data_IF_367916839805
#
_entry.id   IF_367916839805
#
_cell.length_a   1.000
_cell.length_b   1.000
_cell.length_c   1.000
_cell.angle_alpha   90.00
_cell.angle_beta   90.00
_cell.angle_gamma   90.00
#
_symmetry.space_group_name_H-M   'P 1'
#
loop_
_entity.id
_entity.type
_entity.pdbx_description
1 polymer ?
#
# COMPACT_ATOMS: atom_id res chain seq x y z
N UNK A 1 18.75 38.78 22.50
CA UNK A 1 16.89 37.90 22.29
C UNK A 1 16.32 39.22 23.49
N UNK A 2 16.99 39.19 24.61
CA UNK A 2 15.94 40.05 25.20
C UNK A 2 16.04 41.88 24.90
N UNK A 3 16.20 42.40 23.19
CA UNK A 3 15.29 43.47 22.93
C UNK A 3 14.38 43.13 21.67
N UNK A 4 14.63 42.38 21.06
CA UNK A 4 13.44 42.05 20.58
C UNK A 4 11.88 41.37 21.21
N UNK A 5 12.17 40.94 22.16
CA UNK A 5 11.16 40.36 22.71
C UNK A 5 10.30 42.15 23.58
N UNK A 6 11.04 43.06 23.71
CA UNK A 6 10.34 44.17 24.44
C UNK A 6 9.86 45.20 23.51
N UNK A 7 10.23 45.12 22.07
CA UNK A 7 9.29 45.57 21.27
C UNK A 7 8.43 45.19 20.96
N UNK A 8 8.30 43.98 20.87
CA UNK A 8 7.05 43.22 20.47
C UNK A 8 6.35 43.08 21.54
N UNK A 9 6.12 43.16 22.28
CA UNK A 9 5.53 43.47 23.54
C UNK A 9 5.20 44.66 23.81
N UNK A 10 5.76 45.80 23.29
CA UNK A 10 5.46 47.06 23.15
C UNK A 10 4.51 47.61 22.16
N UNK A 11 4.56 46.99 21.14
CA UNK A 11 3.49 46.87 19.74
C UNK A 11 2.47 46.40 20.25
N UNK A 12 2.32 45.27 20.42
CA UNK A 12 0.99 44.12 21.09
C UNK A 12 0.11 44.90 22.26
N UNK A 13 0.64 46.08 23.05
CA UNK A 13 0.66 46.49 24.65
C UNK A 13 -0.25 47.88 23.88
N UNK A 14 -0.26 48.62 22.92
CA UNK A 14 -0.96 49.71 22.24
C UNK A 14 -2.03 49.00 21.36
N UNK A 15 -1.97 47.77 20.63
CA UNK A 15 -3.21 47.57 19.99
C UNK A 15 -4.00 47.41 20.58
N UNK A 16 -5.53 47.48 19.99
CA UNK A 16 -7.03 47.60 19.97
C UNK A 16 -7.30 46.29 20.99
N UNK A 17 -8.18 45.90 21.78
CA UNK A 17 -8.13 45.02 22.74
C UNK A 17 -9.08 43.75 21.61
N UNK A 18 -9.57 44.01 20.52
CA UNK A 18 -9.86 43.00 19.44
C UNK A 18 -8.89 42.24 18.73
N UNK A 19 -7.81 43.28 18.19
CA UNK A 19 -6.50 42.72 17.58
C UNK A 19 -6.03 41.73 18.70
N UNK A 20 -5.73 42.00 20.02
CA UNK A 20 -5.14 41.51 21.00
C UNK A 20 -5.51 39.72 21.08
N UNK A 21 -6.62 40.02 21.32
CA UNK A 21 -7.72 38.42 21.05
C UNK A 21 -7.39 37.96 19.62
N UNK A 22 -7.77 38.78 18.76
CA UNK A 22 -7.53 37.59 17.51
C UNK A 22 -5.96 37.13 17.28
N UNK A 23 -4.92 37.84 18.35
CA UNK A 23 -3.41 37.59 17.39
C UNK A 23 -3.31 36.36 18.75
N UNK A 24 -3.71 36.25 20.12
CA UNK A 24 -3.73 35.68 21.18
C UNK A 24 -4.63 34.09 20.67
N UNK A 25 -5.35 34.21 19.57
CA UNK A 25 -6.29 32.63 19.26
C UNK A 25 -6.21 32.26 18.53
N UNK A 26 -5.51 33.14 17.16
CA UNK A 26 -4.44 32.77 16.02
C UNK A 26 -3.53 31.86 16.63
N UNK A 27 -2.61 32.40 17.71
CA UNK A 27 -1.33 31.99 17.55
C UNK A 27 -1.68 30.56 18.66
N UNK A 28 -2.79 30.50 19.30
CA UNK A 28 -2.87 29.10 19.92
C UNK A 28 -3.49 27.84 18.74
N UNK A 29 -4.66 28.74 17.77
CA UNK A 29 -5.00 27.73 16.54
C UNK A 29 -3.73 27.53 15.82
N UNK A 30 -2.72 28.45 15.85
CA UNK A 30 -1.66 27.81 14.79
C UNK A 30 -0.76 26.48 15.65
N UNK A 31 -0.45 26.88 16.96
CA UNK A 31 0.14 25.53 17.24
C UNK A 31 -0.87 24.17 17.75
N UNK A 32 -2.15 24.48 18.03
CA UNK A 32 -2.90 22.99 18.00
C UNK A 32 -2.56 22.15 15.94
N UNK A 33 -2.81 23.46 15.25
CA UNK A 33 -3.08 22.96 13.77
C UNK A 33 -1.39 22.17 13.36
N UNK A 34 -0.52 22.74 14.19
CA UNK A 34 1.09 22.02 14.01
C UNK A 34 0.71 20.94 14.89
N UNK A 35 0.71 20.70 15.83
CA UNK A 35 0.46 19.35 17.02
C UNK A 35 -0.06 18.20 15.62
N UNK A 36 -1.48 18.54 15.63
CA UNK A 36 -2.44 17.79 14.75
C UNK A 36 -1.47 17.23 13.75
N UNK A 37 -1.03 18.31 12.87
CA UNK A 37 -0.43 18.04 11.73
C UNK A 37 0.45 16.80 11.66
N UNK A 38 1.82 16.90 12.65
CA UNK A 38 2.89 16.06 13.24
C UNK A 38 1.99 15.03 13.64
N UNK A 39 0.98 14.77 14.36
CA UNK A 39 0.26 13.75 15.31
C UNK A 39 -0.73 13.20 13.68
N UNK A 40 -1.33 13.35 12.93
CA UNK A 40 -1.40 12.97 12.05
C UNK A 40 -0.57 12.36 10.84
N UNK A 41 0.19 13.35 10.39
CA UNK A 41 1.10 12.90 9.33
C UNK A 41 1.78 11.28 10.24
N UNK A 42 2.21 10.93 11.15
CA UNK A 42 2.80 10.30 11.97
C UNK A 42 1.89 8.88 12.06
N UNK A 43 0.52 9.09 12.79
CA UNK A 43 -0.29 7.79 12.62
C UNK A 43 -0.85 7.20 11.13
N UNK A 44 -0.68 8.63 9.94
CA UNK A 44 -1.11 8.17 8.86
C UNK A 44 0.36 7.46 8.07
N UNK A 45 1.87 7.73 8.52
CA UNK A 45 2.65 6.76 7.73
C UNK A 45 2.74 5.59 8.80
N UNK A 46 2.25 5.52 9.93
CA UNK A 46 3.18 4.18 10.40
C UNK A 46 1.39 3.00 10.18
N UNK A 47 0.44 3.39 10.45
CA UNK A 47 -0.87 2.53 9.62
C UNK A 47 -0.61 2.58 8.23
N UNK A 48 -0.44 3.25 7.43
CA UNK A 48 -0.40 3.32 5.75
C UNK A 48 0.87 1.91 5.77
N UNK A 49 1.95 2.14 6.13
CA UNK A 49 2.97 1.28 5.89
C UNK A 49 1.83 -0.19 6.26
N UNK A 50 1.40 -0.55 7.45
CA UNK A 50 1.14 -1.51 8.42
C UNK A 50 -0.33 -2.21 7.00
N UNK A 51 -1.14 -1.30 7.03
CA UNK A 51 -2.23 -1.51 6.21
C UNK A 51 -1.34 -1.95 4.45
N UNK A 52 -0.60 -1.26 4.14
CA UNK A 52 -0.07 -1.74 2.84
C UNK A 52 1.10 -2.90 3.05
N UNK A 53 1.53 -3.48 3.88
CA UNK A 53 1.93 -4.69 4.08
C UNK A 53 1.25 -5.67 4.32
N UNK A 54 0.20 -5.68 5.07
CA UNK A 54 -0.72 -6.85 4.91
C UNK A 54 -1.64 -6.79 3.83
N UNK A 55 -2.12 -6.10 2.70
CA UNK A 55 -2.81 -5.83 1.37
C UNK A 55 -1.54 -6.77 0.67
N UNK A 56 -0.63 -5.90 0.24
CA UNK A 56 0.89 -6.82 -0.20
C UNK A 56 0.59 -8.10 -0.49
N UNK A 57 1.12 -8.55 1.22
CA UNK A 57 1.20 -9.90 1.26
C UNK A 57 -0.43 -10.82 1.23
N UNK A 58 -1.22 -10.35 1.00
CA UNK A 58 -2.29 -11.06 0.86
C UNK A 58 -2.57 -11.37 -0.85
N UNK A 59 -2.10 -10.43 -1.42
CA UNK A 59 -1.85 -10.38 -3.11
C UNK A 59 -0.94 -11.21 -3.42
N UNK A 60 0.62 -11.02 -3.00
CA UNK A 60 1.45 -11.88 -2.93
C UNK A 60 1.49 -13.55 -2.58
N UNK A 61 0.43 -13.85 -1.77
CA UNK A 61 0.10 -15.18 -1.29
C UNK A 61 -0.51 -15.83 -2.38
N UNK A 62 -1.77 -14.88 -2.98
CA UNK A 62 -2.52 -15.67 -3.88
C UNK A 62 -1.76 -15.99 -4.61
N UNK A 63 -0.82 -14.40 -5.39
CA UNK A 63 -0.43 -14.75 -6.63
C UNK A 63 0.40 -16.65 -6.22
N UNK A 64 1.45 -16.32 -5.35
CA UNK A 64 1.64 -17.63 -4.72
C UNK A 64 0.99 -19.18 -4.76
N UNK A 65 0.06 -19.05 -4.65
CA UNK A 65 -1.03 -19.75 -4.40
C UNK A 65 -1.26 -20.11 -5.77
N UNK A 66 -1.87 -19.51 -6.60
CA UNK A 66 -1.95 -19.89 -8.39
C UNK A 66 -0.97 -20.40 -8.90
N UNK A 67 0.06 -19.72 -8.52
CA UNK A 67 1.59 -20.41 -9.18
C UNK A 67 1.29 -21.81 -9.19
N UNK A 68 1.20 -22.09 -7.63
CA UNK A 68 0.98 -23.47 -7.08
C UNK A 68 0.62 -24.09 -7.75
N UNK A 69 -0.94 -24.19 -8.01
CA UNK A 69 -1.83 -24.62 -8.48
C UNK A 69 -1.70 -24.85 -10.20
N UNK A 70 -1.22 -23.66 -10.58
CA UNK A 70 -0.66 -23.74 -12.02
C UNK A 70 0.65 -25.02 -12.58
N UNK A 71 1.50 -25.51 -11.84
CA UNK A 71 2.59 -26.21 -11.52
C UNK A 71 1.89 -27.33 -11.19
N UNK A 72 1.22 -27.53 -9.58
CA UNK A 72 0.35 -28.85 -9.75
C UNK A 72 -0.42 -29.69 -10.84
N UNK A 73 -1.41 -28.98 -11.39
CA UNK A 73 -2.10 -28.52 -12.73
C UNK A 73 -1.12 -29.65 -13.63
N UNK A 74 0.02 -29.55 -13.79
CA UNK A 74 0.99 -29.56 -14.79
C UNK A 74 1.54 -31.35 -13.73
N UNK A 75 1.53 -31.24 -13.14
CA UNK A 75 2.12 -32.81 -12.04
C UNK A 75 0.80 -33.61 -12.52
N UNK A 76 -0.41 -33.04 -12.17
CA UNK A 76 -1.91 -33.60 -13.01
C UNK A 76 -1.71 -34.32 -14.71
N UNK A 77 -1.68 -33.49 -15.03
CA UNK A 77 -0.93 -34.20 -16.50
C UNK A 77 -0.35 -35.18 -16.90
N UNK A 78 0.81 -35.08 -16.36
CA UNK A 78 1.98 -36.69 -15.78
C UNK A 78 1.39 -37.80 -15.25
N UNK A 79 0.01 -37.83 -14.80
CA UNK A 79 -0.90 -38.23 -14.22
C UNK A 79 -1.43 -39.44 -14.90
N UNK A 80 -2.52 -38.10 -15.88
CA UNK A 80 -3.06 -38.86 -16.90
C UNK A 80 -2.16 -39.44 -17.94
N UNK A 81 -1.02 -38.49 -18.57
CA UNK A 81 0.14 -39.39 -19.73
C UNK A 81 0.01 -40.75 -19.34
N UNK A 82 0.56 -40.53 -17.88
CA UNK A 82 1.17 -42.10 -17.70
C UNK A 82 0.16 -43.26 -17.35
N UNK A 83 -1.04 -43.04 -16.95
CA UNK A 83 -2.23 -44.07 -17.19
C UNK A 83 -2.87 -43.92 -18.05
N UNK A 84 -2.41 -43.19 -19.24
CA UNK A 84 -3.42 -43.23 -20.89
C UNK A 84 -3.15 -44.75 -21.08
N UNK A 85 -4.21 -45.21 -22.16
CA UNK A 85 -3.97 -46.34 -22.36
C UNK A 85 -3.28 -46.62 -23.40
N UNK A 86 -3.31 -45.96 -24.19
CA UNK A 86 -2.78 -46.04 -25.95
C UNK A 86 -1.06 -45.94 -25.38
N UNK A 87 -0.85 -44.72 -24.43
CA UNK A 87 0.79 -44.78 -24.13
C UNK A 87 1.14 -46.05 -23.69
N UNK A 88 0.27 -46.50 -22.64
CA UNK A 88 0.82 -47.53 -21.61
C UNK A 88 1.12 -48.65 -22.98
N UNK A 89 -0.12 -49.00 -23.66
CA UNK A 89 -0.29 -50.33 -24.21
C UNK A 89 0.68 -49.97 -25.74
N UNK A 90 1.05 -49.02 -26.27
CA UNK A 90 2.18 -48.85 -27.21
C UNK A 90 3.44 -48.44 -26.82
N UNK A 91 3.72 -48.27 -25.80
CA UNK A 91 5.37 -48.25 -24.94
C UNK A 91 5.52 -49.76 -24.88
N UNK A 92 4.74 -50.45 -24.24
CA UNK A 92 4.98 -51.68 -24.11
C UNK A 92 5.20 -52.77 -25.18
N UNK A 93 4.71 -52.66 -26.08
CA UNK A 93 4.56 -53.11 -27.37
C UNK A 93 5.53 -52.95 -28.29
N UNK A 94 6.83 -51.37 -28.05
CA UNK A 94 8.12 -51.21 -27.93
C UNK A 94 9.32 -52.05 -27.89
N UNK A 95 8.73 -52.26 -26.75
CA UNK A 95 9.54 -53.32 -26.30
C UNK A 95 9.91 -54.94 -26.20
N UNK A 96 9.16 -55.25 -26.94
CA UNK A 96 8.88 -56.58 -27.11
C UNK A 96 9.50 -56.63 -28.58
N UNK A 97 10.34 -57.44 -29.31
CA UNK A 97 11.19 -57.64 -30.42
C UNK A 97 10.32 -58.11 -31.90
N UNK A 98 10.25 -56.78 -32.36
CA UNK A 98 8.84 -56.89 -33.70
C UNK A 98 9.79 -56.14 -34.58
N UNK A 99 9.78 -56.45 -35.77
CA UNK A 99 10.82 -55.29 -37.35
C UNK A 99 10.14 -54.25 -37.64
N UNK A 100 9.27 -54.09 -37.71
CA UNK A 100 8.76 -53.01 -38.37
C UNK A 100 7.36 -51.79 -38.65
N UNK A 101 7.34 -51.74 -37.08
CA UNK A 101 6.23 -50.93 -37.00
C UNK A 101 6.97 -49.17 -36.31
N UNK A 102 7.91 -48.67 -36.26
CA UNK A 102 7.98 -47.79 -35.06
C UNK A 102 7.60 -46.61 -35.66
N UNK A 103 6.93 -46.03 -37.56
CA UNK A 103 6.34 -45.05 -37.44
C UNK A 103 5.16 -44.81 -36.89
N UNK A 104 4.78 -46.22 -36.82
CA UNK A 104 3.00 -46.32 -36.12
C UNK A 104 3.00 -46.36 -34.52
N UNK A 105 4.19 -46.41 -34.20
CA UNK A 105 4.23 -46.48 -32.08
C UNK A 105 4.44 -44.89 -32.44
N UNK A 106 5.31 -44.18 -32.93
CA UNK A 106 5.76 -42.49 -33.19
C UNK A 106 4.58 -42.04 -33.53
N UNK A 107 3.58 -42.11 -34.46
CA UNK A 107 2.07 -41.75 -34.27
C UNK A 107 0.91 -41.68 -33.16
N UNK A 108 0.81 -43.00 -32.84
CA UNK A 108 -0.08 -43.05 -31.48
C UNK A 108 0.63 -42.41 -30.29
N UNK A 109 1.84 -42.67 -30.23
CA UNK A 109 2.25 -42.19 -28.57
C UNK A 109 1.98 -40.33 -29.23
N UNK A 110 2.42 -39.77 -30.01
CA UNK A 110 2.73 -38.34 -30.60
C UNK A 110 0.83 -37.47 -30.02
N UNK A 111 -0.24 -38.62 -31.07
CA UNK A 111 -1.33 -38.38 -31.00
C UNK A 111 -2.34 -38.03 -29.32
N UNK A 112 -1.56 -39.16 -28.80
CA UNK A 112 -2.00 -39.36 -27.51
C UNK A 112 -1.49 -38.40 -26.49
N UNK A 113 -0.22 -37.87 -26.94
CA UNK A 113 0.83 -37.13 -26.15
C UNK A 113 -0.16 -35.58 -26.20
N UNK A 114 -0.22 -35.38 -27.29
CA UNK A 114 -0.61 -34.16 -28.18
C UNK A 114 -2.32 -33.45 -27.58
N UNK A 115 -3.07 -34.83 -27.77
CA UNK A 115 -4.40 -34.50 -26.85
C UNK A 115 -4.13 -33.79 -25.54
N UNK A 116 -3.58 -34.27 -24.57
CA UNK A 116 -3.18 -34.31 -23.43
C UNK A 116 -2.73 -32.51 -23.16
N UNK A 117 -1.47 -32.15 -24.00
CA UNK A 117 -1.03 -31.04 -24.06
C UNK A 117 -1.76 -30.29 -24.87
N UNK A 118 -2.91 -30.38 -25.61
CA UNK A 118 -3.65 -29.11 -25.71
C UNK A 118 -4.58 -28.87 -24.99
N UNK A 119 -5.05 -30.28 -23.68
CA UNK A 119 -5.92 -29.87 -22.84
C UNK A 119 -5.00 -29.22 -22.07
N UNK A 120 -4.13 -28.98 -21.47
CA UNK A 120 -3.42 -28.54 -20.50
C UNK A 120 -2.70 -27.17 -21.06
N UNK A 121 -2.75 -26.67 -22.50
CA UNK A 121 -2.07 -25.48 -22.94
C UNK A 121 -2.15 -24.40 -22.08
N UNK A 122 -1.16 -23.79 -22.24
CA UNK A 122 -0.70 -22.78 -21.69
C UNK A 122 0.23 -21.95 -22.27
N UNK A 123 0.18 -20.89 -22.20
CA UNK A 123 1.49 -19.92 -22.41
C UNK A 123 2.68 -20.05 -22.07
N UNK A 124 2.68 -20.61 -21.03
CA UNK A 124 4.02 -20.99 -19.86
C UNK A 124 5.02 -22.49 -20.50
N UNK A 125 3.46 -23.23 -20.69
CA UNK A 125 3.83 -24.71 -21.11
C UNK A 125 4.26 -24.77 -22.58
N UNK A 126 5.90 -24.62 -22.44
CA UNK A 126 6.53 -24.71 -23.82
C UNK A 126 6.72 -26.51 -24.59
N UNK A 127 6.71 -27.52 -24.12
CA UNK A 127 6.82 -28.58 -24.80
C UNK A 127 6.21 -29.91 -23.31
N UNK A 128 6.03 -30.63 -24.03
CA UNK A 128 5.87 -32.15 -23.55
C UNK A 128 6.34 -33.13 -24.83
N UNK A 129 7.30 -34.21 -24.30
CA UNK A 129 7.79 -35.03 -24.89
C UNK A 129 7.81 -36.61 -23.98
N UNK A 130 7.57 -37.13 -24.76
CA UNK A 130 7.86 -38.81 -24.28
C UNK A 130 9.14 -39.61 -24.87
N UNK A 131 10.45 -39.92 -23.79
CA UNK A 131 11.76 -40.30 -24.63
C UNK A 131 11.20 -41.68 -24.42
N UNK A 132 11.69 -42.54 -25.28
CA UNK A 132 11.58 -44.15 -25.18
C UNK A 132 12.53 -44.49 -25.48
N UNK A 133 13.28 -45.75 -25.76
CA UNK A 133 14.88 -46.48 -26.13
C UNK A 133 14.79 -46.40 -27.59
N UNK A 134 13.45 -46.33 -28.45
CA UNK A 134 14.09 -45.97 -29.93
C UNK A 134 13.60 -44.71 -30.27
N UNK A 135 12.89 -43.81 -29.67
CA UNK A 135 12.91 -41.67 -30.33
C UNK A 135 12.18 -41.64 -29.29
N UNK A 136 12.53 -40.23 -29.43
CA UNK A 136 11.23 -38.78 -28.44
C UNK A 136 10.32 -38.74 -29.62
N UNK A 137 9.16 -38.17 -28.67
CA UNK A 137 7.84 -37.55 -29.44
C UNK A 137 8.03 -36.54 -28.86
N UNK A 138 7.90 -35.15 -29.73
CA UNK A 138 7.74 -33.72 -28.82
C UNK A 138 6.44 -33.50 -29.69
N UNK A 139 5.72 -32.77 -28.72
CA UNK A 139 4.40 -31.55 -28.53
C UNK A 139 4.41 -30.57 -29.62
N UNK A 140 5.66 -29.87 -29.78
CA UNK A 140 6.10 -28.44 -29.80
C UNK A 140 7.10 -28.69 -30.95
N UNK A 141 6.79 -27.87 -32.21
CA UNK A 141 7.44 -28.32 -33.13
C UNK A 141 8.48 -26.69 -33.16
N UNK A 142 8.64 -26.78 -32.50
CA UNK A 142 9.62 -25.39 -32.34
C UNK A 142 10.86 -25.77 -31.59
N UNK A 143 11.92 -26.24 -32.48
CA UNK A 143 13.47 -26.81 -31.92
C UNK A 143 13.87 -26.19 -30.94
N UNK A 144 13.73 -24.76 -30.36
CA UNK A 144 14.27 -23.88 -29.40
C UNK A 144 14.14 -24.65 -27.90
N UNK A 145 12.83 -25.00 -27.99
CA UNK A 145 12.41 -25.60 -26.57
C UNK A 145 12.76 -26.79 -26.17
N UNK A 146 13.62 -28.00 -27.45
CA UNK A 146 14.13 -28.78 -27.12
C UNK A 146 15.10 -29.40 -26.31
N UNK A 147 15.16 -29.85 -25.10
CA UNK A 147 16.90 -30.03 -25.15
C UNK A 147 17.86 -30.94 -25.92
N UNK A 148 19.04 -30.38 -25.29
CA UNK A 148 20.02 -31.42 -26.13
C UNK A 148 20.38 -32.60 -25.78
N UNK A 149 21.14 -33.25 -26.65
CA UNK A 149 21.06 -34.34 -26.40
C UNK A 149 21.95 -35.07 -25.10
N UNK A 150 22.33 -34.18 -24.23
CA UNK A 150 23.21 -34.41 -23.24
C UNK A 150 21.92 -33.93 -21.89
N UNK A 151 21.44 -32.65 -22.36
CA UNK A 151 20.56 -32.33 -21.01
C UNK A 151 19.14 -33.49 -21.38
N UNK A 152 18.97 -34.11 -22.15
CA UNK A 152 17.60 -35.15 -22.18
C UNK A 152 18.38 -36.63 -21.39
N UNK A 153 19.73 -36.81 -21.98
CA UNK A 153 20.13 -37.68 -20.80
C UNK A 153 20.03 -37.82 -19.41
N UNK A 154 20.21 -36.29 -19.09
CA UNK A 154 20.39 -36.39 -17.50
C UNK A 154 18.68 -35.97 -17.07
N UNK A 155 17.74 -35.16 -17.94
CA UNK A 155 16.34 -35.67 -17.21
C UNK A 155 15.85 -36.98 -16.97
N UNK A 156 16.30 -37.71 -18.26
CA UNK A 156 16.17 -39.13 -18.23
C UNK A 156 16.66 -40.03 -16.77
N UNK A 157 17.77 -39.76 -16.37
CA UNK A 157 18.57 -40.02 -15.58
C UNK A 157 17.53 -39.58 -13.84
N UNK A 158 17.46 -38.43 -14.20
CA UNK A 158 17.02 -37.62 -12.77
C UNK A 158 15.19 -37.87 -12.61
N UNK A 159 14.63 -38.83 -14.22
CA UNK A 159 13.02 -39.17 -13.79
C UNK A 159 13.63 -40.44 -13.49
N UNK A 160 14.48 -41.18 -13.49
CA UNK A 160 14.81 -42.99 -13.03
C UNK A 160 15.05 -42.57 -11.36
N UNK A 161 15.44 -41.63 -11.18
CA UNK A 161 15.89 -41.11 -9.68
C UNK A 161 14.47 -41.22 -8.90
N UNK A 162 14.04 -40.51 -9.27
CA UNK A 162 12.51 -40.62 -8.81
C UNK A 162 11.42 -41.66 -9.08
N UNK A 163 12.12 -42.77 -9.35
CA UNK A 163 11.58 -44.24 -8.92
C UNK A 163 9.33 -43.65 -9.23
N UNK A 164 9.26 -43.26 -10.52
CA UNK A 164 8.03 -42.94 -11.06
C UNK A 164 7.07 -41.73 -10.13
N UNK A 165 7.98 -41.18 -9.65
CA UNK A 165 7.39 -39.45 -8.83
C UNK A 165 7.67 -38.41 -9.90
N UNK A 166 6.40 -37.35 -9.43
CA UNK A 166 7.24 -36.20 -10.38
C UNK A 166 8.48 -35.54 -9.71
N UNK A 167 9.65 -35.15 -10.71
CA UNK A 167 10.41 -34.54 -10.30
C UNK A 167 10.48 -33.25 -11.16
N UNK A 168 11.12 -32.02 -10.20
CA UNK A 168 11.43 -30.88 -10.72
C UNK A 168 12.45 -30.85 -11.07
N UNK A 169 13.30 -30.22 -11.99
CA UNK A 169 14.52 -30.04 -12.35
C UNK A 169 14.76 -28.85 -12.72
N UNK A 170 15.74 -28.00 -11.91
CA UNK A 170 15.90 -26.21 -11.89
C UNK A 170 17.22 -26.09 -12.26
N UNK A 171 18.18 -26.76 -12.10
CA UNK A 171 19.76 -27.14 -13.18
C UNK A 171 20.09 -26.08 -13.84
N UNK A 172 18.69 -25.90 -14.36
CA UNK A 172 19.00 -25.11 -16.00
C UNK A 172 18.00 -24.53 -16.27
N UNK A 173 17.47 -23.66 -15.17
CA UNK A 173 16.18 -22.80 -15.13
C UNK A 173 16.34 -21.72 -16.22
N UNK A 174 17.79 -20.50 -15.95
CA UNK A 174 18.47 -19.48 -16.49
C UNK A 174 18.28 -19.77 -18.47
N UNK A 175 18.38 -20.88 -18.92
CA UNK A 175 18.87 -21.07 -20.25
C UNK A 175 17.91 -21.80 -20.95
N UNK A 176 16.96 -22.82 -20.32
CA UNK A 176 16.36 -23.99 -20.67
C UNK A 176 14.84 -23.57 -19.95
N UNK A 177 14.36 -22.79 -19.09
CA UNK A 177 13.31 -23.03 -18.22
C UNK A 177 13.57 -24.04 -17.08
N UNK A 178 12.27 -24.43 -16.35
CA UNK A 178 12.26 -25.38 -15.66
C UNK A 178 12.03 -27.09 -16.41
N UNK A 179 12.30 -28.12 -15.86
CA UNK A 179 11.33 -29.28 -16.32
C UNK A 179 10.71 -30.23 -15.31
N UNK A 180 9.45 -30.64 -15.57
CA UNK A 180 9.36 -31.60 -14.73
C UNK A 180 9.10 -32.65 -15.62
N UNK A 181 9.86 -34.52 -15.05
CA UNK A 181 10.51 -35.32 -15.36
C UNK A 181 9.73 -36.42 -14.67
N UNK A 182 9.34 -37.56 -15.43
CA UNK A 182 8.83 -38.58 -14.78
C UNK A 182 9.06 -39.64 -15.38
N UNK A 183 9.36 -40.81 -14.59
CA UNK A 183 9.28 -42.22 -15.45
C UNK A 183 7.96 -42.70 -15.61
N UNK A 184 7.76 -43.43 -16.53
CA UNK A 184 6.54 -44.01 -17.17
C UNK A 184 6.84 -45.55 -16.94
N UNK A 185 5.88 -45.99 -15.98
CA UNK A 185 6.33 -47.39 -15.21
C UNK A 185 4.83 -48.07 -16.32
N UNK A 186 5.08 -49.38 -16.33
CA UNK A 186 3.99 -50.78 -16.67
C UNK A 186 2.96 -50.88 -15.45
N UNK A 187 2.10 -50.71 -15.90
CA UNK A 187 0.97 -50.80 -14.98
C UNK A 187 0.39 -51.95 -14.94
N UNK A 188 0.48 -52.78 -15.56
CA UNK A 188 0.41 -54.29 -15.81
C UNK A 188 0.64 -55.32 -15.41
N UNK A 189 -0.14 -56.43 -14.61
CA UNK A 189 0.50 -57.15 -14.03
C UNK A 189 1.41 -56.96 -12.89
N UNK A 190 1.23 -56.29 -12.36
CA UNK A 190 2.32 -55.49 -10.83
C UNK A 190 3.71 -55.54 -10.70
N UNK A 191 3.96 -55.40 -11.93
CA UNK A 191 5.66 -55.55 -12.54
C UNK A 191 5.84 -53.54 -12.83
N UNK A 192 6.99 -53.32 -12.21
CA UNK A 192 7.26 -51.91 -12.76
C UNK A 192 7.97 -51.88 -13.45
N UNK A 193 8.28 -52.38 -14.60
CA UNK A 193 9.26 -52.04 -15.55
C UNK A 193 8.76 -50.71 -16.15
N UNK A 194 10.76 -49.99 -16.57
CA UNK A 194 10.63 -48.71 -17.16
C UNK A 194 9.58 -49.22 -18.71
N UNK A 195 8.65 -48.09 -19.11
CA UNK A 195 8.84 -48.10 -20.15
C UNK A 195 9.12 -46.30 -21.59
N UNK A 196 8.98 -45.76 -20.60
CA UNK A 196 9.56 -44.28 -20.83
C UNK A 196 9.43 -43.26 -19.65
N UNK A 197 10.18 -41.99 -20.48
CA UNK A 197 10.16 -40.80 -19.41
C UNK A 197 9.59 -39.84 -20.34
N UNK A 198 8.44 -39.05 -19.51
CA UNK A 198 7.55 -37.72 -19.93
C UNK A 198 8.42 -36.42 -19.35
N UNK A 199 8.24 -35.85 -20.12
CA UNK A 199 9.12 -34.39 -19.89
C UNK A 199 9.00 -33.37 -20.01
N UNK A 200 8.57 -32.57 -19.37
CA UNK A 200 7.54 -31.27 -19.55
C UNK A 200 8.61 -30.17 -19.65
N UNK A 201 8.26 -29.17 -20.14
CA UNK A 201 8.89 -28.44 -20.46
C UNK A 201 8.47 -26.44 -19.82
N UNK A 202 8.54 -25.83 -18.52
CA UNK A 202 8.46 -24.66 -18.34
C UNK A 202 9.01 -23.69 -18.24
N UNK A 203 8.06 -22.55 -18.87
CA UNK A 203 8.76 -21.38 -18.98
C UNK A 203 8.45 -20.28 -17.39
N UNK A 204 9.11 -20.19 -16.59
CA UNK A 204 8.79 -19.07 -15.39
C UNK A 204 8.33 -17.66 -15.88
N UNK A 205 8.74 -17.25 -16.86
CA UNK A 205 9.09 -15.81 -17.16
C UNK A 205 7.35 -15.50 -17.76
N UNK A 206 6.52 -16.84 -18.34
CA UNK A 206 5.86 -16.54 -19.30
C UNK A 206 4.72 -16.78 -17.91
N UNK A 207 5.08 -18.10 -16.96
CA UNK A 207 4.36 -18.32 -15.74
C UNK A 207 4.22 -17.35 -15.20
N UNK A 208 4.68 -16.24 -14.36
CA UNK A 208 4.99 -15.05 -13.94
C UNK A 208 4.30 -14.03 -14.56
N UNK A 209 4.30 -13.80 -16.23
CA UNK A 209 3.44 -12.89 -16.79
C UNK A 209 1.47 -13.32 -16.64
N UNK A 210 1.41 -14.50 -16.85
CA UNK A 210 0.00 -14.81 -16.22
C UNK A 210 -0.84 -14.70 -14.99
N UNK A 211 0.51 -14.93 -14.11
CA UNK A 211 -0.07 -14.61 -12.68
C UNK A 211 0.13 -13.05 -12.30
N UNK A 212 0.60 -11.93 -12.93
CA UNK A 212 0.70 -10.96 -12.90
C UNK A 212 -0.52 -10.35 -13.22
N UNK A 213 -1.10 -10.89 -14.37
CA UNK A 213 -2.38 -10.68 -14.81
C UNK A 213 -3.67 -10.27 -13.91
N UNK A 214 -3.72 -11.98 -12.97
CA UNK A 214 -4.36 -11.92 -12.20
C UNK A 214 -4.53 -10.65 -11.07
N UNK A 215 -3.47 -10.06 -10.92
CA UNK A 215 -3.25 -9.31 -9.94
C UNK A 215 -3.12 -7.71 -10.27
N UNK A 216 -4.32 -6.67 -10.90
CA UNK A 216 -4.50 -5.96 -11.40
C UNK A 216 -3.99 -4.67 -10.74
N UNK A 217 -3.79 -4.85 -9.47
CA UNK A 217 -3.56 -3.59 -8.35
C UNK A 217 -1.89 -3.60 -8.48
N UNK A 218 -1.22 -3.98 -8.66
CA UNK A 218 0.54 -3.48 -9.12
C UNK A 218 1.03 -3.89 -10.64
N UNK A 219 0.35 -2.42 -11.41
CA UNK A 219 1.42 -2.24 -12.48
C UNK A 219 2.73 -2.33 -12.15
N UNK A 220 3.34 -3.10 -12.96
CA UNK A 220 5.33 -3.12 -12.35
C UNK A 220 5.60 -3.13 -11.49
N UNK A 221 4.92 -4.02 -11.11
CA UNK A 221 5.77 -5.22 -9.60
C UNK A 221 6.61 -6.07 -10.74
N UNK A 222 7.93 -6.84 -9.76
CA UNK A 222 8.78 -7.55 -10.23
C UNK A 222 9.02 -8.70 -9.52
N UNK A 223 8.99 -9.86 -9.90
CA UNK A 223 9.63 -11.32 -9.11
C UNK A 223 10.28 -11.94 -9.23
N UNK A 224 10.93 -12.74 -8.17
CA UNK A 224 12.10 -13.19 -8.15
C UNK A 224 11.77 -14.44 -7.23
N UNK A 225 12.43 -15.42 -8.11
CA UNK A 225 12.21 -17.03 -7.79
C UNK A 225 13.24 -17.83 -7.22
N UNK A 226 13.41 -18.24 -6.09
CA UNK A 226 14.10 -19.03 -5.41
C UNK A 226 14.27 -20.78 -5.21
N UNK A 227 14.84 -21.34 -5.13
CA UNK A 227 15.12 -22.51 -5.29
C UNK A 227 16.66 -22.68 -3.80
N UNK A 228 16.02 -22.91 -2.71
CA UNK A 228 16.99 -22.57 -1.80
C UNK A 228 18.12 -21.10 -1.89
N UNK A 229 19.62 -21.52 -2.10
CA UNK A 229 20.23 -20.59 -2.94
C UNK A 229 20.31 -19.93 -3.99
N UNK A 230 19.74 -20.76 -4.89
CA UNK A 230 19.38 -21.03 -6.54
C UNK A 230 18.63 -20.19 -7.16
N UNK A 231 18.99 -19.14 -7.64
CA UNK A 231 18.09 -18.41 -8.23
C UNK A 231 17.68 -18.86 -9.48
N UNK A 232 15.86 -18.88 -9.22
CA UNK A 232 15.17 -19.81 -11.20
C UNK A 232 14.72 -18.74 -11.82
N UNK A 233 14.19 -17.69 -11.22
CA UNK A 233 13.49 -16.61 -11.83
C UNK A 233 14.19 -15.50 -11.49
N UNK A 234 14.40 -14.05 -12.36
CA UNK A 234 14.07 -12.89 -12.22
C UNK A 234 13.20 -11.97 -13.07
N UNK A 235 12.69 -10.75 -13.06
CA UNK A 235 12.13 -10.37 -13.65
C UNK A 235 13.31 -9.61 -14.37
N UNK A 236 13.15 -9.54 -16.13
CA UNK A 236 14.20 -9.21 -16.60
C UNK A 236 14.92 -7.54 -16.76
N UNK A 237 14.06 -6.31 -15.66
CA UNK A 237 14.52 -5.55 -15.30
C UNK A 237 15.11 -5.25 -14.42
N UNK A 238 15.89 -6.11 -13.13
CA UNK A 238 16.22 -6.29 -11.98
C UNK A 238 17.69 -6.72 -12.74
N UNK A 239 18.66 -6.05 -12.09
CA UNK A 239 19.97 -6.46 -12.21
C UNK A 239 20.24 -7.55 -10.90
N UNK A 240 20.49 -8.72 -11.37
CA UNK A 240 20.77 -9.86 -10.70
C UNK A 240 21.73 -9.74 -9.60
N UNK A 241 22.68 -9.67 -9.56
CA UNK A 241 23.70 -8.81 -8.49
C UNK A 241 22.89 -8.13 -7.19
N UNK A 242 22.60 -7.09 -8.02
CA UNK A 242 21.75 -6.11 -6.52
C UNK A 242 20.88 -6.97 -5.85
N UNK A 243 20.01 -7.94 -6.84
CA UNK A 243 18.50 -8.41 -6.28
C UNK A 243 19.10 -9.81 -5.04
N UNK A 244 20.81 -10.29 -5.27
CA UNK A 244 21.03 -11.25 -4.60
C UNK A 244 21.84 -10.63 -3.32
N UNK A 245 22.51 -9.50 -3.06
CA UNK A 245 22.59 -8.38 -1.99
C UNK A 245 21.16 -8.54 -0.97
N UNK A 246 20.48 -8.13 -1.50
CA UNK A 246 19.21 -8.09 -1.00
C UNK A 246 18.18 -9.08 -0.58
N UNK A 247 18.46 -10.17 -1.41
CA UNK A 247 17.77 -11.25 -0.37
C UNK A 247 17.86 -11.30 1.38
N UNK A 248 19.62 -11.55 1.24
CA UNK A 248 19.94 -12.50 3.06
C UNK A 248 19.48 -10.98 3.39
N UNK A 249 19.12 -10.12 3.27
CA UNK A 249 18.73 -8.36 4.21
C UNK A 249 17.40 -8.68 4.87
N UNK A 250 16.50 -9.36 3.74
CA UNK A 250 15.24 -9.28 3.55
C UNK A 250 14.34 -10.54 4.80
N UNK A 251 13.89 -10.48 5.79
CA UNK A 251 13.37 -11.60 6.38
C UNK A 251 11.66 -11.57 6.25
N UNK A 252 10.93 -10.39 6.12
CA UNK A 252 9.56 -10.97 5.82
C UNK A 252 9.16 -9.76 4.66
N UNK A 253 9.52 -8.23 4.82
CA UNK A 253 9.41 -7.08 4.01
C UNK A 253 10.40 -6.17 4.62
N UNK A 254 10.82 -5.54 2.97
CA UNK A 254 11.35 -4.02 3.63
C UNK A 254 11.35 -3.13 2.28
N UNK A 255 11.62 -1.73 2.83
CA UNK A 255 11.83 -0.90 1.72
C UNK A 255 13.44 -1.14 1.38
N UNK A 256 13.49 -1.28 -0.06
CA UNK A 256 14.81 -1.41 -0.44
C UNK A 256 15.21 -0.52 -1.79
N UNK A 257 16.27 0.11 -2.00
CA UNK A 257 17.09 0.62 -3.18
C UNK A 257 17.36 -0.38 -3.93
N UNK A 258 17.11 -0.30 -5.44
CA UNK A 258 17.38 -1.08 -6.25
C UNK A 258 17.83 -0.08 -7.71
N UNK A 259 18.85 -0.28 -8.31
CA UNK A 259 19.05 1.15 -9.86
C UNK A 259 18.59 2.51 -9.25
N UNK A 260 18.94 2.68 -8.20
CA UNK A 260 18.62 4.37 -7.52
C UNK A 260 16.90 4.51 -7.26
N UNK A 261 16.40 3.10 -7.35
CA UNK A 261 14.42 3.63 -7.16
C UNK A 261 13.94 2.93 -5.71
N UNK A 262 12.85 3.62 -5.38
CA UNK A 262 13.08 2.38 -4.14
C UNK A 262 11.65 1.23 -4.23
N UNK A 263 12.11 0.35 -3.54
CA UNK A 263 10.56 -1.06 -3.89
C UNK A 263 10.47 -0.87 -2.50
N UNK A 264 9.02 -1.56 -2.41
CA UNK A 264 8.95 -2.42 -1.22
C UNK A 264 8.69 -3.78 -1.53
N UNK A 265 9.30 -4.37 -0.68
CA UNK A 265 9.75 -5.69 -0.92
C UNK A 265 8.96 -6.90 0.13
N UNK A 266 8.40 -7.83 -0.38
CA UNK A 266 7.92 -9.42 0.05
C UNK A 266 8.65 -10.75 -0.09
N UNK A 267 8.98 -11.10 1.30
CA UNK A 267 9.46 -12.47 0.65
C UNK A 267 8.51 -13.34 1.36
N UNK A 268 8.28 -14.42 0.64
CA UNK A 268 7.55 -15.21 0.93
C UNK A 268 7.87 -16.82 0.52
N UNK A 269 7.21 -17.88 0.87
CA UNK A 269 7.35 -19.47 0.54
C UNK A 269 6.19 -19.99 -0.29
N UNK A 270 6.74 -20.97 -1.36
CA UNK A 270 5.53 -21.50 -2.24
C UNK A 270 5.70 -22.33 -1.88
N UNK A 271 4.26 -23.18 -1.56
CA UNK A 271 4.09 -24.78 -0.94
C UNK A 271 4.57 -25.88 -2.04
N UNK A 272 5.37 -25.62 -3.06
CA UNK A 272 6.15 -26.47 -3.84
C UNK A 272 7.67 -26.42 -3.75
N UNK A 273 7.87 -27.54 -3.98
CA UNK A 273 9.66 -27.61 -3.61
C UNK A 273 10.51 -27.01 -2.41
N UNK A 274 9.47 -26.02 -1.47
CA UNK A 274 10.24 -25.02 -0.78
C UNK A 274 10.75 -23.91 -1.32
N UNK A 275 10.17 -23.54 -2.57
CA UNK A 275 10.26 -22.53 -3.71
C UNK A 275 10.69 -20.99 -2.92
N UNK A 276 11.04 -20.03 -2.63
CA UNK A 276 10.96 -18.84 -1.96
C UNK A 276 10.77 -17.98 -3.18
N UNK A 277 10.21 -16.73 -2.48
CA UNK A 277 9.82 -15.59 -3.47
C UNK A 277 9.74 -14.60 -3.32
N UNK A 278 10.63 -13.26 -3.88
CA UNK A 278 10.72 -11.85 -3.41
C UNK A 278 9.45 -11.41 -4.31
N UNK A 279 8.94 -10.33 -4.06
CA UNK A 279 7.76 -9.84 -4.79
C UNK A 279 8.28 -8.37 -4.56
N UNK A 280 8.47 -7.44 -5.37
CA UNK A 280 8.81 -6.13 -5.70
C UNK A 280 7.77 -5.16 -6.26
N UNK A 281 7.68 -4.16 -5.06
CA UNK A 281 6.49 -3.28 -5.70
C UNK A 281 7.18 -1.76 -6.20
N UNK A 282 7.36 -1.16 -6.92
CA UNK A 282 7.46 0.28 -6.95
C UNK A 282 6.82 1.24 -5.81
N UNK A 283 8.16 1.41 -4.90
CA UNK A 283 7.58 2.59 -3.94
C UNK A 283 6.89 3.69 -4.36
N UNK A 284 7.26 4.27 -6.00
CA UNK A 284 6.13 5.41 -6.44
C UNK A 284 4.96 5.31 -6.49
N UNK A 285 4.74 4.45 -6.89
CA UNK A 285 2.86 3.90 -7.02
C UNK A 285 2.65 4.00 -5.74
N UNK A 286 3.20 3.27 -4.77
CA UNK A 286 2.68 3.47 -3.53
C UNK A 286 2.50 4.78 -2.72
N UNK A 287 3.60 5.89 -2.67
CA UNK A 287 3.56 7.13 -2.70
C UNK A 287 2.59 8.22 -2.78
N UNK A 288 2.32 7.65 -4.41
CA UNK A 288 0.87 8.43 -5.72
C UNK A 288 0.10 8.17 -4.18
N UNK A 289 -0.61 7.20 -4.51
CA UNK A 289 -1.81 6.47 -3.16
C UNK A 289 -1.77 7.65 -1.60
N UNK A 290 -0.36 7.62 -1.11
CA UNK A 290 -0.24 7.80 -0.02
C UNK A 290 -0.57 9.79 0.14
N UNK A 291 0.41 10.23 -1.01
CA UNK A 291 0.48 11.88 -1.33
C UNK A 291 -0.99 12.32 -1.33
N UNK A 292 -2.00 11.49 -2.06
CA UNK A 292 -3.64 12.03 -2.56
C UNK A 292 -3.86 12.05 -1.06
N UNK A 293 -3.96 10.67 -0.50
CA UNK A 293 -4.23 10.99 0.83
C UNK A 293 -3.96 11.70 1.64
N UNK A 294 -2.40 12.21 1.84
CA UNK A 294 -2.17 13.18 3.04
C UNK A 294 -2.47 14.77 2.27
N UNK A 295 -2.61 14.81 1.36
CA UNK A 295 -3.48 15.78 0.90
C UNK A 295 -4.76 15.92 0.91
N UNK A 296 -5.30 15.53 1.19
CA UNK A 296 -7.07 15.34 1.81
C UNK A 296 -6.88 15.72 3.09
N UNK A 297 -6.14 15.42 4.04
CA UNK A 297 -5.81 15.87 5.24
C UNK A 297 -5.57 17.01 5.88
N UNK A 298 -4.32 17.47 4.99
CA UNK A 298 -3.92 19.03 5.22
C UNK A 298 -5.38 19.77 4.35
N UNK A 299 -5.60 19.55 3.24
CA UNK A 299 -6.95 20.03 3.08
C UNK A 299 -8.43 20.47 4.36
N UNK A 300 -8.15 19.53 4.81
CA UNK A 300 -9.57 19.19 5.33
C UNK A 300 -9.25 20.18 7.32
N UNK A 301 -7.96 19.74 7.74
CA UNK A 301 -7.36 20.73 8.43
C UNK A 301 -7.14 22.36 8.43
N UNK A 302 -6.85 22.67 6.88
CA UNK A 302 -6.45 23.78 6.68
C UNK A 302 -8.20 24.40 6.97
N UNK A 303 -8.67 23.62 6.20
CA UNK A 303 -10.67 24.26 6.29
C UNK A 303 -11.31 24.25 7.51
N UNK A 304 -10.86 23.52 8.56
CA UNK A 304 -11.04 23.08 9.66
C UNK A 304 -10.60 24.64 10.77
N UNK A 305 -9.06 25.24 10.37
CA UNK A 305 -8.55 26.42 10.63
C UNK A 305 -8.99 27.88 10.31
N UNK A 306 -9.73 28.10 9.01
CA UNK A 306 -10.04 28.65 8.23
C UNK A 306 -11.49 29.23 9.29
N UNK A 307 -12.30 28.17 9.84
CA UNK A 307 -13.35 28.08 10.00
C UNK A 307 -13.38 28.48 11.45
N UNK A 308 -12.59 27.62 12.68
CA UNK A 308 -11.89 28.69 13.51
C UNK A 308 -11.76 30.01 13.55
N UNK A 309 -10.89 30.53 12.94
CA UNK A 309 -10.74 31.67 12.54
C UNK A 309 -11.51 32.55 12.39
N UNK A 310 -12.49 32.13 11.59
CA UNK A 310 -13.93 32.89 10.92
C UNK A 310 -15.17 32.91 12.72
N UNK A 311 -15.28 32.07 13.62
CA UNK A 311 -15.55 31.94 14.33
C UNK A 311 -15.19 32.93 15.30
N UNK A 312 -14.04 32.60 15.87
CA UNK A 312 -13.52 33.26 16.45
C UNK A 312 -13.70 35.05 16.67
N UNK A 313 -13.21 35.47 15.37
CA UNK A 313 -13.30 36.80 14.57
C UNK A 313 -14.89 37.06 14.95
N UNK A 314 -15.82 36.17 14.58
CA UNK A 314 -17.50 36.85 15.07
C UNK A 314 -17.59 37.11 16.30
N UNK A 315 -16.91 36.28 17.20
CA UNK A 315 -17.10 36.17 18.60
C UNK A 315 -16.51 37.12 19.38
N UNK A 316 -15.22 37.82 19.11
CA UNK A 316 -14.44 38.43 19.10
C UNK A 316 -14.83 39.53 19.08
N UNK A 317 -15.49 39.90 17.59
CA UNK A 317 -16.07 41.72 17.71
C UNK A 317 -17.59 41.32 18.22
N UNK A 318 -18.14 40.47 18.56
CA UNK A 318 -19.50 40.37 19.26
C UNK A 318 -19.11 41.08 20.53
N UNK A 319 -18.24 40.52 21.38
CA UNK A 319 -17.90 40.78 22.51
C UNK A 319 -17.39 42.35 22.20
N UNK A 320 -15.88 43.01 21.91
CA UNK A 320 -15.77 44.19 21.87
C UNK A 320 -16.91 44.96 21.46
N UNK A 321 -17.55 44.50 20.89
CA UNK A 321 -18.83 45.66 20.00
C UNK A 321 -19.68 46.22 21.60
N UNK A 322 -19.50 45.43 22.72
CA UNK A 322 -19.98 46.11 24.12
C UNK A 322 -19.07 46.83 24.87
N UNK A 323 -17.87 46.62 24.66
CA UNK A 323 -16.57 47.32 25.16
C UNK A 323 -16.51 48.98 24.81
N UNK A 324 -16.81 48.33 23.50
CA UNK A 324 -16.47 49.96 22.46
C UNK A 324 -17.88 50.87 23.06
N UNK A 325 -19.08 50.46 23.07
CA UNK A 325 -20.36 50.96 23.84
C UNK A 325 -20.41 51.54 24.68
N UNK A 326 -19.80 50.95 26.37
CA UNK A 326 -19.49 51.27 27.25
C UNK A 326 -18.46 52.22 27.57
N UNK A 327 -17.09 52.37 26.32
CA UNK A 327 -16.30 53.28 26.89
C UNK A 327 -17.19 54.34 25.87
N UNK A 328 -17.53 54.57 25.17
CA UNK A 328 -18.61 55.78 24.66
C UNK A 328 -19.15 56.45 25.13
N UNK A 329 -20.42 55.39 26.02
CA UNK A 329 -20.70 55.98 27.31
C UNK A 329 -20.42 56.78 28.18
N UNK A 330 -19.00 55.97 28.82
CA UNK A 330 -18.19 56.46 29.93
C UNK A 330 -17.33 58.62 29.08
N UNK A 331 -16.93 57.89 27.82
CA UNK A 331 -16.38 59.37 27.64
C UNK A 331 -17.31 60.54 27.49
N UNK A 332 -18.66 60.26 27.13
CA UNK A 332 -20.08 61.04 26.68
C UNK A 332 -20.32 61.66 28.32
N UNK A 333 -20.06 61.05 28.96
CA UNK A 333 -20.48 61.36 30.89
C UNK A 333 -19.53 62.32 31.09
N UNK A 334 -17.96 61.56 31.03
CA UNK A 334 -17.10 62.78 31.24
C UNK A 334 -17.06 64.14 30.87
N UNK A 335 -17.95 64.18 29.58
CA UNK A 335 -17.56 65.47 28.58
C UNK A 335 -18.99 66.97 29.26
N UNK A 336 -19.86 65.90 29.33
CA UNK A 336 -20.96 66.27 30.11
C UNK A 336 -21.92 65.31 31.49
N UNK A 337 -21.90 65.23 32.64
CA UNK A 337 -22.18 64.60 33.58
C UNK A 337 -23.56 65.05 33.41
N UNK A 338 -24.54 65.79 32.62
CA UNK A 338 -25.98 66.11 33.20
C UNK A 338 -26.36 65.07 32.08
N UNK A 339 -25.90 64.23 30.65
CA UNK A 339 -26.36 63.68 30.20
C UNK A 339 -26.11 61.91 30.27
N UNK A 340 -26.64 61.58 30.95
CA UNK A 340 -27.01 60.30 30.79
C UNK A 340 -27.54 59.20 29.50
N UNK A 341 -26.35 59.16 28.91
CA UNK A 341 -26.91 58.14 27.84
C UNK A 341 -27.92 57.15 27.77
N UNK A 342 -29.30 56.85 27.08
CA UNK A 342 -30.09 55.57 27.77
C UNK A 342 -29.29 54.66 27.08
N UNK A 343 -29.57 53.69 28.16
CA UNK A 343 -28.77 52.52 28.30
C UNK A 343 -30.09 51.53 27.03
N UNK A 344 -29.44 50.69 26.16
CA UNK A 344 -30.34 50.11 25.11
C UNK A 344 -30.90 48.97 26.12
N UNK A 345 -32.25 48.73 25.34
CA UNK A 345 -33.11 47.96 26.07
C UNK A 345 -32.54 46.55 26.71
N UNK A 346 -31.55 46.15 26.04
CA UNK A 346 -31.08 45.16 25.68
C UNK A 346 -30.11 44.44 26.97
N UNK A 347 -29.43 45.60 27.66
CA UNK A 347 -28.63 45.40 28.78
C UNK A 347 -29.24 45.41 30.16
N UNK A 348 -30.15 45.61 30.38
CA UNK A 348 -31.23 45.58 31.55
C UNK A 348 -31.17 44.00 31.97
N UNK A 349 -31.74 43.06 31.12
CA UNK A 349 -32.37 42.11 31.25
C UNK A 349 -30.59 40.89 31.36
N UNK A 350 -29.55 41.71 30.49
CA UNK A 350 -28.67 40.94 30.62
C UNK A 350 -27.95 40.37 31.66
N UNK A 351 -27.48 39.14 32.41
CA UNK A 351 -27.07 38.71 33.52
C UNK A 351 -25.56 38.30 33.47
N UNK A 352 -25.10 38.18 32.16
CA UNK A 352 -23.72 38.29 32.25
C UNK A 352 -22.87 39.22 33.06
N UNK A 353 -21.24 39.07 33.11
CA UNK A 353 -20.55 40.66 33.10
C UNK A 353 -20.55 41.93 32.36
N UNK A 354 -20.90 41.83 31.24
CA UNK A 354 -20.80 42.92 30.18
C UNK A 354 -22.25 43.62 30.88
N UNK A 355 -23.60 42.78 31.16
CA UNK A 355 -24.54 43.66 32.16
C UNK A 355 -24.16 44.19 33.15
N UNK A 356 -23.51 43.03 33.48
CA UNK A 356 -23.04 43.75 35.23
C UNK A 356 -22.59 44.43 35.21
N UNK A 357 -21.53 45.35 34.47
CA UNK A 357 -20.78 46.05 34.05
C UNK A 357 -21.69 47.64 33.59
N UNK A 358 -22.55 47.17 32.84
CA UNK A 358 -22.86 48.57 32.20
C UNK A 358 -24.16 49.10 33.64
N UNK A 359 -24.46 48.07 34.36
CA UNK A 359 -25.95 48.56 35.27
C UNK A 359 -24.74 49.23 36.32
N UNK A 360 -23.58 48.76 36.98
CA UNK A 360 -22.79 49.32 37.82
C UNK A 360 -21.85 50.68 37.36
N UNK A 361 -21.98 51.04 36.07
CA UNK A 361 -21.27 52.28 35.55
C UNK A 361 -22.62 53.18 35.69
N UNK A 362 -23.93 52.57 35.02
CA UNK A 362 -25.13 53.34 35.44
C UNK A 362 -25.32 54.11 36.27
N UNK A 363 -25.09 53.04 37.69
CA UNK A 363 -25.52 53.64 39.29
C UNK A 363 -24.63 54.10 39.35
N UNK A 364 -23.43 54.47 39.17
CA UNK A 364 -22.16 55.43 39.31
C UNK A 364 -22.21 56.55 38.84
N UNK A 365 -22.92 56.39 37.75
CA UNK A 365 -23.21 58.02 37.01
C UNK A 365 -24.62 58.67 37.53
N UNK A 366 -25.54 57.81 37.77
CA UNK A 366 -26.74 58.51 38.68
C UNK A 366 -26.16 58.88 40.13
N UNK A 367 -25.52 58.35 40.70
CA UNK A 367 -24.76 58.85 42.02
C UNK A 367 -24.04 59.57 41.90
N UNK A 368 -22.86 60.21 40.71
CA UNK A 368 -22.05 61.36 40.74
C UNK A 368 -23.26 62.80 40.15
N UNK A 369 -24.21 62.20 39.46
CA UNK A 369 -25.29 63.30 38.73
C UNK A 369 -25.92 63.89 39.66
N UNK A 370 -26.26 62.88 41.07
CA UNK A 370 -27.16 63.37 42.15
C UNK A 370 -26.32 63.99 43.22
N UNK A 371 -24.96 63.79 43.36
CA UNK A 371 -23.97 64.34 44.08
C UNK A 371 -23.84 66.01 43.52
N UNK A 372 -23.55 66.20 41.84
CA UNK A 372 -23.35 67.33 41.48
C UNK A 372 -24.54 68.15 41.92
N UNK A 373 -25.42 67.93 41.64
CA UNK A 373 -27.02 68.40 41.71
C UNK A 373 -27.22 69.40 42.45
N UNK A 374 -26.98 68.45 44.23
CA UNK A 374 -27.03 68.81 45.59
C UNK A 374 -25.55 69.34 46.01
N UNK A 375 -24.77 69.69 45.60
CA UNK A 375 -23.37 70.62 45.31
C UNK A 375 -23.89 71.62 44.93
N UNK A 376 -24.36 71.44 43.36
CA UNK A 376 -24.89 73.32 43.27
C UNK A 376 -26.17 74.20 43.99
N UNK A 377 -27.04 72.51 44.39
CA UNK A 377 -27.99 73.52 45.27
C UNK A 377 -27.54 74.13 46.57
N UNK A 378 -26.59 73.15 46.83
CA UNK A 378 -26.38 73.93 48.47
C UNK A 378 -25.30 75.22 48.08
N UNK A 379 -24.42 75.28 47.01
CA UNK A 379 -23.86 76.31 46.51
C UNK A 379 -24.88 77.39 46.48
N UNK A 380 -26.18 77.16 45.78
CA UNK A 380 -26.78 78.35 45.60
C UNK A 380 -27.49 78.94 46.68
N UNK A 381 -27.34 77.98 47.89
CA UNK A 381 -28.63 78.46 49.15
C UNK A 381 -27.51 79.23 49.78
N UNK A 382 -25.92 79.22 49.88
CA UNK A 382 -25.14 79.68 50.58
C UNK A 382 -25.05 80.84 49.79
N UNK A 383 -25.38 80.98 48.39
CA UNK A 383 -25.12 82.57 47.97
C UNK A 383 -26.18 83.34 47.92
N UNK A 384 -27.42 82.64 48.07
CA UNK A 384 -28.64 83.44 48.77
C UNK A 384 -28.64 83.77 50.36
N UNK A 385 -27.62 83.32 51.43
CA UNK A 385 -27.16 83.71 52.68
C UNK A 385 -26.40 84.83 52.81
N UNK A 386 -25.67 85.13 51.79
CA UNK A 386 -24.97 86.36 52.02
C UNK A 386 -25.58 87.90 50.89
#
# INVERSE_FOLDING_TARGET
MSFFNKNISRKIANQKLETKLLLSTIGIDLLFLFFFLVAAFSIITSRYHKLLYQSMQSSSSLVSYEFTNRLEDLVTMTNIVRSDSTVQSTLDEIYQPQEDYAVHYYSDIYSALQKHYLEYRQPYLKMAAISCPRFITYTNENIACRPDADLTKELIALAEAGEGSPVWVTSHAEDHGIFLVREIKKIKNLRLDNLGTLIINVNLGDLVTEMSKISNEYKGSYWIIYEKDQLLFSSPELDTEEVQKINDKIKSYAVVTLNGRKYFAIRGTMDINEWNYLHLISYDEVAKSQQMTAFLYVLILFCGFLCSILIVHLIVRKITRHFDLLLYRMQRFGEDSTVLAEIPYDYNDRTDEIGILHRQFTHMAERIQTLVVENYRQQLLAKDAQ
#
